data_IF_166328276752
#
_entry.id   IF_166328276752
#
_cell.length_a   1.000
_cell.length_b   1.000
_cell.length_c   1.000
_cell.angle_alpha   90.00
_cell.angle_beta   90.00
_cell.angle_gamma   90.00
#
_symmetry.space_group_name_H-M   'P 1'
#
loop_
_entity.id
_entity.type
_entity.pdbx_description
1 polymer ?
#
# COMPACT_ATOMS: atom_id res chain seq x y z
N UNK A 1 -14.98 -9.28 4.55
CA UNK A 1 -14.71 -9.88 3.61
C UNK A 1 -14.82 -11.41 4.06
N UNK A 2 -14.90 -11.97 2.51
CA UNK A 2 -14.80 -14.01 2.77
C UNK A 2 -13.58 -14.45 3.26
N UNK A 3 -13.52 -15.25 3.70
CA UNK A 3 -11.97 -16.03 4.49
C UNK A 3 -11.22 -16.31 3.13
N UNK A 4 -12.28 -16.67 2.02
CA UNK A 4 -11.60 -16.86 0.69
C UNK A 4 -10.46 -15.66 0.51
N UNK A 5 -11.13 -14.19 0.31
CA UNK A 5 -10.53 -13.29 -0.30
C UNK A 5 -9.53 -13.11 0.70
N UNK A 6 -9.15 -13.33 1.97
CA UNK A 6 -7.98 -13.29 2.67
C UNK A 6 -6.94 -13.79 2.37
N UNK A 7 -6.99 -14.91 2.19
CA UNK A 7 -6.29 -16.07 1.96
C UNK A 7 -5.41 -15.51 0.43
N UNK A 8 -5.83 -15.43 -0.90
CA UNK A 8 -5.48 -15.11 -1.61
C UNK A 8 -4.72 -13.65 -1.85
N UNK A 9 -5.44 -12.82 -1.13
CA UNK A 9 -4.24 -11.74 -0.92
C UNK A 9 -3.25 -12.11 0.04
N UNK A 10 -3.21 -12.74 0.57
CA UNK A 10 -2.01 -13.48 1.56
C UNK A 10 -0.68 -13.79 0.64
N UNK A 11 -1.53 -15.19 -0.09
CA UNK A 11 -0.53 -15.97 -1.24
C UNK A 11 0.09 -14.61 -2.28
N UNK A 12 -0.86 -13.74 -2.24
CA UNK A 12 -0.46 -12.54 -3.28
C UNK A 12 0.74 -11.89 -2.71
N UNK A 13 0.68 -11.50 -1.50
CA UNK A 13 2.05 -10.65 -1.00
C UNK A 13 3.03 -11.64 -0.80
N UNK A 14 2.43 -12.92 0.11
CA UNK A 14 4.16 -14.12 -0.16
C UNK A 14 4.54 -14.64 -1.27
N UNK A 15 3.96 -14.71 -2.57
CA UNK A 15 4.23 -14.56 -3.99
C UNK A 15 5.44 -13.89 -4.23
N UNK A 16 5.51 -12.40 -4.04
CA UNK A 16 5.93 -11.22 -3.97
C UNK A 16 7.39 -11.52 -2.74
N UNK A 17 7.51 -12.00 -2.05
CA UNK A 17 8.52 -12.09 -0.54
C UNK A 17 7.99 -11.26 0.33
N UNK A 18 7.03 -10.38 0.57
CA UNK A 18 6.86 -9.22 1.55
C UNK A 18 6.62 -9.80 2.61
N UNK A 19 7.04 -9.35 3.69
CA UNK A 19 6.77 -9.67 5.41
C UNK A 19 5.30 -9.00 5.53
N UNK A 20 4.69 -9.39 5.01
CA UNK A 20 2.76 -9.75 5.29
C UNK A 20 2.59 -9.82 6.39
N UNK A 21 1.34 -9.59 7.43
CA UNK A 21 0.86 -9.78 8.60
C UNK A 21 -0.34 -9.42 8.73
N UNK A 22 -1.56 -10.42 8.53
CA UNK A 22 -2.69 -10.37 9.11
C UNK A 22 -3.14 -9.82 10.03
N UNK A 23 -3.67 -8.45 10.36
CA UNK A 23 -3.81 -8.06 11.86
C UNK A 23 -5.64 -8.27 11.76
N UNK A 24 -6.32 -9.12 12.74
CA UNK A 24 -7.66 -9.76 12.54
C UNK A 24 -8.55 -8.76 13.41
N UNK A 25 -7.87 -8.17 14.52
CA UNK A 25 -9.04 -7.25 14.74
C UNK A 25 -9.25 -5.57 14.48
N UNK A 26 -8.53 -5.41 13.45
CA UNK A 26 -8.54 -4.68 12.25
C UNK A 26 -9.09 -4.45 10.84
N UNK A 27 -9.27 -5.90 10.86
CA UNK A 27 -9.66 -6.64 8.99
C UNK A 27 -8.47 -6.09 8.13
N UNK A 28 -6.70 -5.74 8.42
CA UNK A 28 -6.46 -5.27 7.35
C UNK A 28 -5.01 -6.33 7.05
N UNK A 29 -4.28 -6.20 6.11
CA UNK A 29 -2.81 -7.13 6.03
C UNK A 29 -2.07 -5.56 6.15
N UNK A 30 -0.95 -6.30 6.90
CA UNK A 30 0.14 -4.99 7.32
C UNK A 30 1.44 -5.89 6.21
N UNK A 31 2.10 -4.63 5.34
CA UNK A 31 3.31 -5.06 5.31
C UNK A 31 4.14 -4.08 5.84
N UNK A 32 5.19 -4.49 6.26
CA UNK A 32 6.50 -3.81 6.84
C UNK A 32 7.82 -3.97 6.17
N UNK A 33 8.38 -2.58 5.95
CA UNK A 33 9.43 -2.69 5.34
C UNK A 33 10.49 -1.50 5.89
N UNK A 34 12.12 -1.48 5.15
CA UNK A 34 12.96 -0.94 5.91
C UNK A 34 13.29 -0.59 4.42
N UNK A 35 13.26 0.97 4.16
CA UNK A 35 14.13 1.34 3.38
C UNK A 35 15.44 2.63 3.56
N UNK A 36 16.57 1.94 3.39
CA UNK A 36 17.58 2.96 4.20
C UNK A 36 17.40 3.44 5.73
N UNK A 37 17.34 4.79 6.18
CA UNK A 37 16.54 4.83 7.20
C UNK A 37 15.09 5.33 7.47
N UNK A 38 14.46 5.15 6.63
CA UNK A 38 12.64 5.24 6.41
C UNK A 38 12.32 3.83 6.62
N UNK A 39 11.48 3.74 7.79
CA UNK A 39 10.54 2.72 8.04
C UNK A 39 9.17 2.49 7.06
N UNK A 40 8.93 1.96 6.66
CA UNK A 40 8.01 1.75 5.34
C UNK A 40 6.56 0.80 6.18
N UNK A 41 5.30 1.37 6.14
CA UNK A 41 4.36 0.20 6.38
C UNK A 41 3.38 1.09 5.57
N UNK A 42 2.85 -0.80 4.69
CA UNK A 42 1.73 -0.61 3.31
C UNK A 42 0.62 -1.18 3.89
N UNK A 43 -0.37 -1.16 4.17
CA UNK A 43 -1.73 -1.68 4.77
C UNK A 43 -2.36 -1.61 3.74
N UNK A 44 -3.25 -2.93 3.64
CA UNK A 44 -4.41 -3.26 2.62
C UNK A 44 -5.55 -3.78 3.33
N UNK A 45 -7.01 -2.73 3.04
CA UNK A 45 -7.92 -2.68 3.80
C UNK A 45 -8.93 -3.63 2.94
N UNK A 46 -8.99 -4.70 2.59
CA UNK A 46 -10.55 -5.00 1.95
C UNK A 46 -11.78 -4.71 2.50
N UNK A 47 -12.89 -4.12 1.64
CA UNK A 47 -13.93 -3.58 2.06
C UNK A 47 -14.47 -3.88 1.46
N UNK A 48 -15.75 -4.59 1.42
CA UNK A 48 -16.80 -5.08 0.57
C UNK A 48 -16.65 -4.85 -0.75
N UNK A 49 -15.78 -5.27 -1.38
CA UNK A 49 -15.67 -5.59 -3.03
C UNK A 49 -14.39 -4.63 -3.24
N UNK A 50 -13.71 -3.63 -2.58
CA UNK A 50 -13.07 -2.89 -2.87
C UNK A 50 -11.99 -3.05 -1.87
N UNK A 51 -10.88 -2.09 -2.28
CA UNK A 51 -9.31 -2.03 -1.62
C UNK A 51 -8.80 -1.09 -0.96
N UNK A 52 -8.35 -0.75 0.14
CA UNK A 52 -8.18 0.20 0.60
C UNK A 52 -6.71 0.41 0.73
N UNK A 53 -5.78 1.02 0.38
CA UNK A 53 -4.68 1.32 0.47
C UNK A 53 -4.12 2.47 1.50
N UNK A 54 -3.32 2.08 2.52
CA UNK A 54 -2.78 2.93 3.64
C UNK A 54 -1.48 2.90 3.42
N UNK A 55 -0.44 4.00 2.94
CA UNK A 55 1.15 4.11 3.07
C UNK A 55 1.28 5.23 4.37
N UNK A 56 2.28 4.49 5.39
CA UNK A 56 2.87 5.23 6.37
C UNK A 56 4.25 5.10 6.28
N UNK A 57 4.73 6.11 6.26
CA UNK A 57 6.37 6.34 6.25
C UNK A 57 7.33 6.41 7.58
N UNK A 58 7.90 6.74 8.70
CA UNK A 58 8.66 7.24 9.42
C UNK A 58 10.30 7.20 9.35
N UNK A 59 10.75 8.31 9.42
CA UNK A 59 12.62 8.43 9.92
C UNK A 59 12.71 8.58 11.28
N UNK A 60 12.84 7.57 11.71
CA UNK A 60 13.01 7.57 13.46
C UNK A 60 11.74 7.58 14.19
N UNK A 61 11.73 8.59 14.78
CA UNK A 61 10.60 9.11 15.73
C UNK A 61 9.57 10.34 14.94
N UNK A 62 9.82 10.75 13.38
CA UNK A 62 9.05 11.60 13.12
C UNK A 62 8.29 10.74 12.10
N UNK A 63 7.00 10.56 11.85
CA UNK A 63 6.36 10.49 10.84
C UNK A 63 5.96 11.70 9.65
N UNK A 64 5.90 10.76 8.63
CA UNK A 64 5.59 11.88 7.29
C UNK A 64 4.81 11.75 6.96
N UNK A 65 3.35 12.49 7.09
CA UNK A 65 2.46 13.63 6.62
C UNK A 65 1.99 12.81 5.28
N UNK A 66 1.98 11.80 4.98
CA UNK A 66 1.25 11.11 3.41
C UNK A 66 -0.16 11.01 3.68
N UNK A 67 -1.07 11.77 3.16
CA UNK A 67 -2.42 12.08 3.16
C UNK A 67 -3.38 10.97 3.67
N UNK A 68 -4.42 10.78 4.33
CA UNK A 68 -4.79 9.81 4.69
C UNK A 68 -6.10 9.11 3.18
N UNK A 69 -5.70 7.96 2.92
CA UNK A 69 -5.91 7.97 1.68
C UNK A 69 -5.14 7.88 0.44
N UNK A 70 -4.11 7.63 0.16
CA UNK A 70 -3.04 7.91 -0.82
C UNK A 70 -3.68 8.24 -2.25
N UNK A 71 -4.90 6.97 -2.55
CA UNK A 71 -5.03 6.75 -3.55
C UNK A 71 -6.25 8.30 -3.90
N UNK A 72 -7.18 8.30 -2.77
CA UNK A 72 -8.08 9.34 -2.82
C UNK A 72 -7.57 10.45 -2.98
N UNK A 73 -5.95 11.08 -2.23
CA UNK A 73 -5.79 12.31 -2.20
C UNK A 73 -4.79 12.57 -3.80
N UNK A 74 -4.05 11.61 -4.27
CA UNK A 74 -4.07 11.08 -5.73
C UNK A 74 -4.97 11.54 -6.56
N UNK A 75 -6.25 10.70 -6.45
CA UNK A 75 -7.06 11.06 -7.48
C UNK A 75 -8.06 12.66 -7.59
N UNK A 76 -8.25 13.03 -6.18
CA UNK A 76 -8.84 14.18 -5.99
C UNK A 76 -7.64 15.64 -6.01
N UNK A 77 -6.60 15.24 -5.50
CA UNK A 77 -5.55 16.44 -5.33
C UNK A 77 -4.56 16.63 -7.14
N UNK A 78 -4.14 15.40 -7.28
CA UNK A 78 -3.63 15.68 -8.63
C UNK A 78 -4.78 15.66 -9.44
N UNK A 79 -5.43 14.64 -9.73
CA UNK A 79 -6.43 14.05 -11.06
C UNK A 79 -7.76 15.30 -11.38
N UNK A 80 -7.75 15.96 -10.20
CA UNK A 80 -9.55 16.41 -9.91
C UNK A 80 -10.43 15.84 -10.23
N UNK A 81 -10.33 13.93 -10.08
CA UNK A 81 -11.29 12.99 -10.25
C UNK A 81 -12.16 12.40 -9.45
N UNK A 82 -13.23 12.64 -9.43
CA UNK A 82 -13.92 12.03 -8.15
C UNK A 82 -14.18 10.58 -8.83
N UNK A 83 -13.39 9.74 -8.17
CA UNK A 83 -13.42 8.16 -8.71
C UNK A 83 -14.55 7.87 -7.54
N UNK A 84 -15.69 6.77 -8.15
CA UNK A 84 -16.50 6.20 -7.36
C UNK A 84 -15.24 4.70 -6.83
N UNK A 85 -15.62 4.65 -5.90
CA UNK A 85 -14.69 3.40 -5.00
C UNK A 85 -14.83 2.23 -5.85
N UNK A 86 -13.79 2.14 -6.98
CA UNK A 86 -13.87 0.78 -7.77
C UNK A 86 -13.70 -0.67 -6.88
N UNK A 87 -14.88 -0.88 -7.28
CA UNK A 87 -15.23 -2.52 -6.51
C UNK A 87 -14.77 -3.43 -7.52
N UNK A 88 -13.88 -4.65 -7.37
CA UNK A 88 -13.57 -5.76 -8.14
C UNK A 88 -14.81 -6.52 -8.03
N UNK A 89 -15.32 -7.04 -9.40
CA UNK A 89 -16.38 -8.23 -9.58
C UNK A 89 -15.73 -10.00 -10.33
N UNK A 90 -14.33 -9.75 -10.22
CA UNK A 90 -13.59 -11.01 -10.48
C UNK A 90 -12.06 -10.98 -9.52
N UNK A 91 -11.39 -11.98 -9.61
CA UNK A 91 -10.52 -12.17 -9.10
C UNK A 91 -9.39 -11.65 -9.46
N UNK A 92 -9.87 -11.97 -11.20
CA UNK A 92 -8.68 -11.35 -12.24
C UNK A 92 -8.36 -9.87 -11.89
N UNK A 93 -9.32 -9.32 -11.67
CA UNK A 93 -9.66 -7.28 -11.11
C UNK A 93 -9.05 -7.65 -10.36
N UNK A 94 -9.13 -8.26 -8.96
CA UNK A 94 -8.63 -7.88 -7.85
C UNK A 94 -6.99 -7.95 -7.51
N UNK A 95 -6.58 -9.06 -8.90
CA UNK A 95 -5.20 -9.58 -8.98
C UNK A 95 -4.61 -8.38 -9.32
N UNK A 96 -5.52 -7.82 -10.26
CA UNK A 96 -4.67 -6.23 -10.95
C UNK A 96 -4.65 -5.31 -10.06
N UNK A 97 -5.58 -5.26 -9.65
CA UNK A 97 -5.57 -3.93 -8.81
C UNK A 97 -4.41 -4.31 -7.52
N UNK A 98 -3.96 -5.17 -6.61
CA UNK A 98 -3.23 -5.64 -5.95
C UNK A 98 -1.50 -5.53 -6.59
N UNK A 99 -1.16 -5.97 -8.67
CA UNK A 99 -0.73 -5.96 -9.02
C UNK A 99 0.31 -4.11 -9.03
N UNK A 100 -1.00 -3.44 -9.54
CA UNK A 100 -0.94 -1.86 -9.51
C UNK A 100 -0.62 -1.59 -8.21
N UNK A 101 -0.96 -1.69 -6.97
CA UNK A 101 -0.51 -1.04 -6.44
C UNK A 101 0.46 -1.29 -5.52
N UNK A 102 0.90 -2.56 -5.78
CA UNK A 102 2.20 -3.42 -5.37
C UNK A 102 3.31 -2.30 -6.30
N UNK A 103 3.00 -2.55 -7.72
CA UNK A 103 4.04 -2.06 -8.87
C UNK A 103 4.31 -0.13 -8.29
N UNK A 104 2.94 0.51 -7.36
CA UNK A 104 3.40 1.92 -6.81
C UNK A 104 3.94 1.84 -5.57
N UNK A 105 3.61 1.04 -5.17
CA UNK A 105 4.06 1.01 -3.62
C UNK A 105 6.53 0.61 -3.86
N UNK A 106 6.41 -0.06 -4.59
CA UNK A 106 7.90 -0.13 -5.32
C UNK A 106 8.48 0.86 -5.70
N UNK A 107 7.91 1.54 -6.77
CA UNK A 107 8.12 2.99 -7.13
C UNK A 107 8.54 4.00 -6.30
N UNK A 108 7.46 3.79 -5.15
CA UNK A 108 7.20 4.98 -4.27
C UNK A 108 8.79 4.67 -3.14
N UNK A 109 9.36 3.16 -2.46
CA UNK A 109 10.33 2.80 -1.97
C UNK A 109 11.61 3.56 -3.58
N UNK A 110 11.65 2.81 -4.27
CA UNK A 110 13.01 3.70 -4.97
C UNK A 110 12.51 5.23 -5.44
N UNK A 111 11.65 5.78 -5.26
CA UNK A 111 11.27 7.40 -4.75
C UNK A 111 12.55 7.86 -3.26
N UNK A 112 12.25 7.39 -2.17
CA UNK A 112 13.03 7.32 -1.33
C UNK A 112 14.25 7.11 -0.81
N UNK A 113 14.45 5.81 -1.40
CA UNK A 113 16.20 5.24 -1.50
C UNK A 113 16.82 6.53 -2.34
N UNK A 114 16.56 6.93 -4.14
CA UNK A 114 16.95 7.80 -4.50
C UNK A 114 17.08 9.54 -3.43
N UNK A 115 16.12 9.87 -2.63
CA UNK A 115 16.08 11.01 -1.52
C UNK A 115 17.26 10.98 -0.46
N UNK A 116 17.41 9.67 -0.16
CA UNK A 116 18.31 9.38 0.86
C UNK A 116 19.66 9.33 0.41
N UNK A 117 19.72 8.82 -0.64
CA UNK A 117 21.55 8.69 -1.66
C UNK A 117 21.39 10.56 -1.64
N UNK A 118 20.64 11.21 -2.30
CA UNK A 118 21.00 12.66 -2.84
C UNK A 118 20.88 13.11 -1.69
N UNK A 119 20.33 13.38 0.03
CA UNK A 119 20.70 13.82 1.22
C UNK A 119 22.32 13.71 1.80
N UNK A 120 22.55 12.66 1.29
CA UNK A 120 23.93 11.98 1.78
C UNK A 120 25.40 12.28 0.84
N UNK A 121 25.01 13.05 -0.33
CA UNK A 121 26.17 13.67 -0.99
C UNK A 121 26.23 15.25 -0.77
N UNK A 122 25.49 15.65 0.42
CA UNK A 122 25.77 17.01 1.12
C UNK A 122 26.09 17.26 2.17
#
# INVERSE_FOLDING_TARGET
MKEYDRDRIQAFYDGKGLKVSFVEGERFFKVLDTVGKFKIQFNTIPENGFLQFVLDVKNGKERYNLGWGMWESITRELLNIESRKPKFGSYEELNEILKEAFSIYEDFKHGLLKLEESQTQR
#
